data_IF_469392244574
#
_entry.id   IF_469392244574
#
_cell.length_a   1.000
_cell.length_b   1.000
_cell.length_c   1.000
_cell.angle_alpha   90.00
_cell.angle_beta   90.00
_cell.angle_gamma   90.00
#
_symmetry.space_group_name_H-M   'P 1'
#
loop_
_entity.id
_entity.type
_entity.pdbx_description
1 polymer ?
#
# COMPACT_ATOMS: atom_id res chain seq x y z
N UNK A 1 -0.94 10.25 -22.24
CA UNK A 1 -0.39 10.85 -20.67
C UNK A 1 -1.03 12.04 -20.08
N UNK A 2 -1.52 11.97 -19.26
CA UNK A 2 -1.73 13.25 -18.05
C UNK A 2 -0.93 13.38 -17.08
N UNK A 3 -0.79 15.00 -17.03
CA UNK A 3 0.22 15.45 -15.58
C UNK A 3 -0.73 15.20 -14.74
N UNK A 4 -0.33 14.58 -13.59
CA UNK A 4 -0.51 14.87 -11.86
C UNK A 4 -0.68 16.46 -11.76
N UNK A 5 -1.58 16.36 -11.34
CA UNK A 5 -1.83 18.20 -11.10
C UNK A 5 -1.64 18.49 -9.30
N UNK A 6 -1.20 19.60 -8.75
CA UNK A 6 -1.10 19.59 -7.54
C UNK A 6 -1.94 19.48 -6.45
N UNK A 7 -3.25 19.76 -7.07
CA UNK A 7 -4.62 19.85 -6.40
C UNK A 7 -5.12 18.04 -6.66
N UNK A 8 -4.28 17.01 -7.08
CA UNK A 8 -4.27 15.83 -7.03
C UNK A 8 -3.79 15.31 -6.04
N UNK A 9 -2.35 15.44 -5.24
CA UNK A 9 -1.98 15.46 -4.61
C UNK A 9 -2.39 15.25 -3.11
N UNK A 10 -3.23 15.66 -2.61
CA UNK A 10 -4.02 15.58 -1.26
C UNK A 10 -4.80 14.04 -0.86
N UNK A 11 -6.28 14.60 -2.43
CA UNK A 11 -6.78 13.33 -2.33
C UNK A 11 -5.76 11.92 -3.02
N UNK A 12 -4.82 12.12 -3.65
CA UNK A 12 -3.71 10.64 -3.90
C UNK A 12 -3.38 10.59 -2.16
N UNK A 13 -3.36 11.23 -1.44
CA UNK A 13 -2.76 10.66 -0.29
C UNK A 13 -3.92 10.28 0.94
N UNK A 14 -4.87 10.52 0.89
CA UNK A 14 -6.38 10.16 1.36
C UNK A 14 -6.68 9.00 1.13
N UNK A 15 -6.83 8.95 -0.57
CA UNK A 15 -7.26 7.42 -0.97
C UNK A 15 -6.42 6.54 -0.74
N UNK A 16 -4.94 6.59 -1.06
CA UNK A 16 -4.06 5.51 -0.87
C UNK A 16 -4.01 4.76 0.40
N UNK A 17 -4.19 6.07 1.30
CA UNK A 17 -4.74 5.52 2.95
C UNK A 17 -5.63 4.50 3.36
N UNK A 18 -6.80 5.53 2.81
CA UNK A 18 -7.99 4.26 2.62
C UNK A 18 -7.69 2.86 1.99
N UNK A 19 -7.22 2.91 0.97
CA UNK A 19 -6.86 1.54 0.08
C UNK A 19 -5.48 0.94 0.91
N UNK A 20 -5.31 1.17 1.98
CA UNK A 20 -4.06 0.85 2.59
C UNK A 20 -4.35 -0.61 3.83
N UNK A 21 -5.62 -0.68 4.53
CA UNK A 21 -6.12 -1.28 4.71
C UNK A 21 -5.63 -1.61 6.36
N UNK A 22 -5.21 0.09 6.81
CA UNK A 22 -4.41 0.16 8.27
C UNK A 22 -2.66 -0.22 8.17
N UNK A 23 -2.54 -0.73 6.80
CA UNK A 23 -0.76 -0.91 6.24
C UNK A 23 -0.33 0.13 5.40
N UNK A 24 0.80 -0.26 4.60
CA UNK A 24 1.12 0.97 3.71
C UNK A 24 2.20 1.55 3.97
N UNK A 25 2.39 1.94 5.29
CA UNK A 25 3.29 3.32 6.27
C UNK A 25 2.07 4.30 5.85
N UNK A 26 2.20 5.57 7.04
CA UNK A 26 1.64 6.62 6.98
C UNK A 26 2.20 7.07 5.73
N UNK A 27 1.17 8.30 4.49
CA UNK A 27 1.41 9.34 3.64
C UNK A 27 2.19 10.00 4.08
N UNK A 28 1.40 10.56 4.95
CA UNK A 28 1.83 11.85 5.56
C UNK A 28 3.45 12.41 5.31
N UNK A 29 4.48 12.04 5.58
CA UNK A 29 5.82 12.56 4.68
C UNK A 29 6.45 12.44 3.45
N UNK A 30 5.04 11.82 2.96
CA UNK A 30 5.04 11.60 0.94
C UNK A 30 4.88 12.94 0.41
N UNK A 31 3.31 12.93 1.34
CA UNK A 31 2.63 14.12 0.63
C UNK A 31 3.24 15.39 1.11
N UNK A 32 4.07 15.54 2.07
CA UNK A 32 4.56 16.74 2.36
C UNK A 32 5.86 17.46 1.29
N UNK A 33 6.38 15.78 1.40
CA UNK A 33 7.72 16.64 0.02
C UNK A 33 6.88 16.73 -1.20
N UNK A 34 6.08 16.17 -1.84
CA UNK A 34 5.45 16.01 -2.92
C UNK A 34 4.82 17.22 -3.61
N UNK A 35 4.14 17.87 -2.11
CA UNK A 35 3.52 19.37 -2.43
C UNK A 35 5.23 20.46 -1.98
N UNK A 36 6.05 19.97 -1.67
CA UNK A 36 7.12 20.93 -1.63
C UNK A 36 8.12 21.24 -3.19
N UNK A 37 7.89 19.82 -3.81
CA UNK A 37 8.55 19.16 -5.11
C UNK A 37 7.32 20.14 -6.35
N UNK A 38 6.17 19.56 -5.59
CA UNK A 38 5.41 20.42 -7.17
C UNK A 38 5.11 22.14 -6.78
N UNK A 39 5.44 22.62 -5.39
CA UNK A 39 6.17 24.19 -5.20
C UNK A 39 6.91 24.69 -6.32
N UNK A 40 8.29 24.00 -6.31
CA UNK A 40 9.18 24.28 -6.77
C UNK A 40 9.47 24.08 -8.45
N UNK A 41 7.89 23.58 -8.97
CA UNK A 41 7.77 23.17 -10.13
C UNK A 41 8.15 22.13 -11.22
N UNK A 42 8.44 21.08 -9.84
CA UNK A 42 8.29 19.71 -10.44
C UNK A 42 6.82 19.47 -11.00
N UNK A 43 6.75 18.75 -11.81
CA UNK A 43 5.58 18.51 -12.61
C UNK A 43 6.16 16.86 -13.03
N UNK A 44 4.78 15.54 -12.54
CA UNK A 44 4.79 14.09 -12.74
C UNK A 44 4.23 13.58 -13.83
N UNK A 45 4.58 13.12 -15.09
CA UNK A 45 4.02 12.44 -15.43
C UNK A 45 3.17 11.37 -15.45
N UNK A 46 1.65 11.16 -15.28
CA UNK A 46 1.13 9.80 -15.07
C UNK A 46 0.59 8.60 -16.15
N UNK A 47 0.97 7.70 -16.39
CA UNK A 47 1.03 7.32 -17.61
C UNK A 47 0.11 6.08 -17.52
N UNK A 48 -0.62 5.73 -18.64
CA UNK A 48 -1.78 4.66 -18.53
C UNK A 48 -1.09 3.64 -18.76
N UNK A 49 -1.28 2.43 -18.08
CA UNK A 49 -0.19 1.10 -18.57
C UNK A 49 -0.37 0.49 -20.02
N UNK A 50 -1.65 1.04 -20.98
CA UNK A 50 -1.75 0.34 -22.23
C UNK A 50 -0.73 1.81 -23.11
N UNK A 51 -0.43 2.45 -22.53
CA UNK A 51 0.74 3.87 -23.18
C UNK A 51 2.32 3.45 -23.06
N UNK A 52 2.33 1.99 -22.51
CA UNK A 52 4.07 1.71 -21.89
C UNK A 52 4.54 0.78 -23.88
N UNK A 53 5.45 1.08 -23.83
CA UNK A 53 6.29 0.20 -25.17
C UNK A 53 6.39 -1.32 -23.93
N UNK A 54 6.15 -2.27 -25.02
CA UNK A 54 6.43 -3.65 -24.37
C UNK A 54 7.44 -4.08 -23.74
N UNK A 55 8.67 -3.75 -24.35
CA UNK A 55 9.93 -3.76 -23.98
C UNK A 55 10.68 -2.41 -23.07
N UNK A 56 9.78 -1.90 -23.15
CA UNK A 56 10.10 -0.43 -21.80
C UNK A 56 10.45 -0.97 -20.20
N UNK A 57 11.29 -0.61 -19.65
CA UNK A 57 12.03 -1.33 -18.23
C UNK A 57 11.33 -0.37 -16.99
N UNK A 58 10.23 -1.07 -16.31
CA UNK A 58 9.80 -0.49 -15.63
C UNK A 58 10.02 -0.77 -13.70
N UNK A 59 10.31 0.23 -13.11
CA UNK A 59 11.33 0.27 -11.74
C UNK A 59 9.51 0.47 -10.82
N UNK A 60 10.04 -0.87 -10.03
CA UNK A 60 8.72 -1.55 -9.42
C UNK A 60 8.97 -0.52 -7.58
N UNK A 61 8.88 0.11 -7.05
CA UNK A 61 9.33 0.89 -5.82
C UNK A 61 8.30 0.47 -4.72
N UNK A 62 8.97 0.88 -3.43
CA UNK A 62 8.01 1.02 -2.08
C UNK A 62 8.91 1.16 -1.63
N UNK A 63 8.74 0.87 0.01
CA UNK A 63 9.76 0.75 0.90
C UNK A 63 9.45 -0.45 2.23
N UNK A 64 9.91 -1.14 2.67
CA UNK A 64 10.02 -1.65 3.74
C UNK A 64 10.04 -1.27 4.96
N UNK A 65 9.68 -2.09 6.24
CA UNK A 65 10.08 -1.75 7.28
C UNK A 65 9.43 -2.11 8.31
N UNK A 66 9.67 -1.77 9.40
CA UNK A 66 8.47 -1.96 11.29
C UNK A 66 7.88 -0.69 10.68
N UNK A 67 6.74 -0.69 10.39
CA UNK A 67 5.86 0.64 10.62
C UNK A 67 6.10 1.37 11.69
N UNK A 68 6.36 1.20 13.23
CA UNK A 68 6.54 2.04 14.34
C UNK A 68 8.53 2.64 13.96
N UNK A 69 9.10 2.05 13.59
CA UNK A 69 10.20 3.04 12.99
C UNK A 69 10.53 3.85 11.71
N UNK A 70 9.47 3.42 10.95
CA UNK A 70 8.98 4.73 9.58
C UNK A 70 8.56 5.75 10.38
N UNK A 71 7.67 5.87 11.76
CA UNK A 71 7.10 7.00 12.56
C UNK A 71 7.81 8.11 12.21
N UNK A 72 9.31 7.46 12.74
CA UNK A 72 10.56 8.56 13.52
C UNK A 72 11.47 8.52 12.09
N UNK A 73 11.45 8.20 11.03
CA UNK A 73 12.21 8.15 9.93
C UNK A 73 11.39 9.15 8.78
N UNK A 74 12.14 10.25 8.20
CA UNK A 74 11.46 11.15 7.60
C UNK A 74 11.12 10.62 6.25
N UNK A 75 10.57 10.96 5.53
CA UNK A 75 10.64 10.44 3.50
C UNK A 75 11.96 11.43 3.30
N UNK A 76 12.69 11.03 2.38
CA UNK A 76 13.34 11.49 1.88
C UNK A 76 13.15 11.14 0.03
N UNK A 77 13.18 12.17 -1.14
CA UNK A 77 12.69 12.15 -2.05
C UNK A 77 14.60 11.15 -3.01
N UNK A 78 15.62 11.76 -2.40
CA UNK A 78 16.72 11.36 -2.75
C UNK A 78 17.07 10.11 -2.06
N UNK A 79 16.90 9.64 -1.27
CA UNK A 79 16.87 8.37 -0.14
C UNK A 79 15.85 7.24 -0.93
N UNK A 80 14.78 7.43 -1.76
CA UNK A 80 13.90 6.77 -2.49
C UNK A 80 14.16 6.54 -3.55
N UNK A 81 15.01 6.94 -4.21
CA UNK A 81 15.38 6.97 -5.59
C UNK A 81 16.99 6.10 -5.65
N UNK A 82 17.79 5.54 -4.41
CA UNK A 82 18.90 5.33 -4.04
C UNK A 82 18.59 3.71 -4.95
N UNK A 83 17.70 2.98 -4.39
CA UNK A 83 18.01 1.57 -5.07
C UNK A 83 17.65 1.61 -6.33
N UNK A 84 16.64 2.35 -6.89
CA UNK A 84 16.24 2.63 -8.00
C UNK A 84 17.34 2.85 -9.23
N UNK A 85 18.67 3.75 -8.50
CA UNK A 85 19.65 3.84 -8.90
C UNK A 85 20.65 3.06 -9.07
N UNK A 86 20.69 1.59 -7.76
CA UNK A 86 21.70 1.08 -7.82
C UNK A 86 21.34 -0.43 -8.55
N UNK A 87 19.94 0.11 -8.82
CA UNK A 87 19.20 -1.51 -9.97
C UNK A 87 20.57 -0.78 -11.50
N UNK A 88 19.80 0.45 -11.70
CA UNK A 88 20.17 1.28 -12.77
C UNK A 88 21.99 0.80 -13.33
N UNK A 89 22.58 0.67 -12.17
CA UNK A 89 24.05 0.58 -12.68
C UNK A 89 24.10 -0.88 -12.53
N UNK A 90 23.82 -2.13 -11.85
CA UNK A 90 23.45 -3.28 -12.00
C UNK A 90 23.15 -4.05 -13.19
N UNK A 91 21.85 -3.50 -13.77
CA UNK A 91 21.91 -3.74 -14.97
C UNK A 91 22.28 -3.29 -16.45
N UNK A 92 22.82 -2.14 -16.26
CA UNK A 92 23.84 -1.37 -16.70
C UNK A 92 22.44 -0.78 -18.40
N UNK A 93 21.20 -0.26 -17.43
CA UNK A 93 20.01 0.16 -18.53
C UNK A 93 19.13 1.08 -17.52
N UNK A 94 18.67 2.29 -17.64
CA UNK A 94 18.24 3.11 -17.08
C UNK A 94 16.47 2.73 -17.57
N UNK A 95 16.00 3.37 -16.22
CA UNK A 95 14.23 2.35 -16.32
C UNK A 95 13.80 4.25 -17.31
N UNK A 96 12.77 3.56 -17.73
CA UNK A 96 11.86 4.15 -18.47
C UNK A 96 10.11 4.62 -18.22
N UNK A 97 9.82 3.82 -16.76
CA UNK A 97 8.95 4.64 -15.83
C UNK A 97 8.99 4.23 -14.51
N UNK A 98 8.44 4.27 -14.05
CA UNK A 98 7.84 3.98 -12.31
C UNK A 98 7.31 3.40 -11.85
N UNK A 99 6.37 2.60 -11.16
CA UNK A 99 5.14 2.07 -10.56
C UNK A 99 5.34 1.68 -8.81
N UNK A 100 4.35 1.79 -8.42
CA UNK A 100 4.15 1.21 -7.12
C UNK A 100 4.11 -0.48 -6.85
N UNK A 101 4.87 -0.97 -5.86
CA UNK A 101 4.05 -2.10 -5.43
C UNK A 101 2.63 -2.25 -5.23
N UNK A 102 2.40 -1.77 -4.11
CA UNK A 102 1.13 -1.21 -3.66
C UNK A 102 0.62 0.34 -3.36
N UNK A 103 -0.39 0.27 -3.91
CA UNK A 103 -1.76 1.48 -3.45
C UNK A 103 -1.66 2.09 -2.56
N UNK A 104 -1.50 1.26 -0.94
CA UNK A 104 -1.49 1.35 0.09
C UNK A 104 -1.18 2.41 0.74
N UNK A 105 -1.36 3.68 1.56
CA UNK A 105 -0.82 4.37 2.38
C UNK A 105 0.43 5.29 1.66
N UNK A 106 1.70 5.22 2.46
CA UNK A 106 3.38 6.15 1.62
C UNK A 106 3.41 5.23 0.43
N UNK A 107 3.65 4.28 0.36
CA UNK A 107 4.06 3.37 -0.90
C UNK A 107 3.29 3.39 -1.79
N UNK A 108 1.79 4.11 -2.14
CA UNK A 108 1.11 4.75 -3.00
C UNK A 108 1.43 5.93 -3.26
N UNK A 109 2.58 6.80 -2.87
CA UNK A 109 3.53 7.90 -2.91
C UNK A 109 4.71 7.93 -3.39
N UNK A 110 5.79 6.90 -2.65
CA UNK A 110 7.02 6.52 -3.15
C UNK A 110 7.17 6.47 -4.58
N UNK A 111 6.54 6.28 -5.55
CA UNK A 111 6.87 6.10 -7.03
C UNK A 111 6.74 8.12 -7.31
N UNK A 112 5.93 8.68 -7.20
CA UNK A 112 5.93 9.81 -7.52
C UNK A 112 7.34 10.78 -6.72
N UNK A 113 8.29 10.54 -5.85
CA UNK A 113 9.02 11.26 -4.67
C UNK A 113 10.10 10.38 -5.97
N UNK A 114 10.48 9.26 -6.26
CA UNK A 114 11.38 8.54 -7.46
C UNK A 114 11.35 9.62 -8.52
N UNK A 115 10.18 9.18 -9.19
CA UNK A 115 9.86 9.61 -10.43
C UNK A 115 10.06 11.60 -10.50
N UNK A 116 9.58 12.54 -9.69
CA UNK A 116 10.07 13.57 -8.96
C UNK A 116 11.96 13.89 -9.24
N UNK A 117 12.40 12.76 -8.37
CA UNK A 117 13.78 12.96 -8.32
C UNK A 117 14.67 12.67 -9.80
N UNK A 118 14.35 11.33 -10.41
CA UNK A 118 14.87 11.25 -11.46
C UNK A 118 14.02 11.55 -13.09
N UNK A 119 13.33 12.04 -12.83
CA UNK A 119 12.09 12.65 -13.92
C UNK A 119 11.86 11.39 -14.80
N UNK A 120 11.51 10.66 -14.53
CA UNK A 120 10.42 9.27 -14.55
C UNK A 120 9.07 9.26 -14.69
N UNK A 121 8.47 9.59 -15.75
CA UNK A 121 7.04 8.90 -15.59
C UNK A 121 6.68 7.99 -14.25
N UNK A 122 5.16 7.68 -14.22
CA UNK A 122 4.91 7.32 -12.77
C UNK A 122 3.34 6.57 -13.79
N UNK A 123 3.54 5.28 -13.69
CA UNK A 123 2.47 4.61 -14.29
C UNK A 123 1.19 4.62 -13.26
N UNK A 124 0.24 4.73 -13.77
CA UNK A 124 -1.08 4.29 -12.91
C UNK A 124 -1.11 2.72 -12.46
N UNK A 125 -0.64 1.81 -11.85
CA UNK A 125 -1.13 1.08 -11.54
C UNK A 125 -0.01 0.69 -10.53
N UNK A 126 -0.44 -0.34 -9.68
CA UNK A 126 0.51 -1.23 -8.54
C UNK A 126 0.09 -2.80 -8.83
N UNK A 127 0.98 -3.61 -8.03
CA UNK A 127 0.80 -4.84 -7.70
C UNK A 127 0.24 -5.70 -6.54
N UNK A 128 -0.35 -4.79 -5.78
CA UNK A 128 -1.66 -5.25 -4.62
C UNK A 128 -2.98 -4.61 -4.43
N UNK A 129 -3.54 -3.82 -5.01
CA UNK A 129 -4.39 -3.03 -5.00
C UNK A 129 -4.89 -2.93 -3.92
N UNK A 130 -4.25 -2.74 -2.68
CA UNK A 130 -4.09 -2.63 -1.33
C UNK A 130 -2.65 -2.72 -0.85
N UNK A 131 -2.74 -2.42 0.42
CA UNK A 131 -0.68 -3.41 1.09
C UNK A 131 -1.44 -4.53 1.10
N UNK A 132 -0.12 -4.93 1.71
CA UNK A 132 -0.02 -6.55 2.35
C UNK A 132 1.51 -6.57 2.66
N UNK A 133 1.47 -7.41 3.73
CA UNK A 133 2.85 -7.29 4.47
C UNK A 133 4.11 -7.75 3.70
N UNK A 134 3.92 -8.69 3.13
CA UNK A 134 4.71 -9.54 2.42
C UNK A 134 5.11 -9.90 1.05
N UNK A 135 6.30 -9.80 0.30
CA UNK A 135 6.33 -10.02 -1.43
C UNK A 135 5.66 -10.87 -2.47
N UNK A 136 5.09 -11.73 -1.53
CA UNK A 136 4.63 -13.01 -2.57
C UNK A 136 3.50 -12.31 -2.34
N UNK A 137 2.63 -11.73 -1.85
CA UNK A 137 1.16 -11.02 -1.99
C UNK A 137 1.05 -10.26 -3.21
N UNK A 138 1.91 -10.27 -4.14
CA UNK A 138 1.56 -9.27 -5.66
C UNK A 138 1.06 -10.45 -6.65
N UNK A 139 0.34 -9.49 -7.46
CA UNK A 139 -0.38 -9.83 -8.60
C UNK A 139 0.80 -10.51 -9.42
N UNK A 140 2.05 -10.13 -9.37
CA UNK A 140 3.04 -10.40 -10.08
C UNK A 140 3.31 -12.00 -9.52
N UNK A 141 3.21 -12.39 -8.19
CA UNK A 141 3.74 -13.53 -8.39
C UNK A 141 3.06 -14.58 -8.10
N UNK A 142 1.55 -14.01 -8.31
CA UNK A 142 0.26 -14.73 -8.96
C UNK A 142 0.68 -15.49 -10.12
N UNK A 143 1.16 -13.98 -10.88
CA UNK A 143 1.38 -14.57 -12.17
C UNK A 143 2.25 -15.32 -12.26
N UNK A 144 3.15 -15.91 -11.04
CA UNK A 144 4.30 -16.56 -11.24
C UNK A 144 5.70 -15.80 -11.89
N UNK A 145 5.52 -14.37 -11.96
CA UNK A 145 6.95 -13.80 -12.11
C UNK A 145 7.72 -13.78 -11.34
N UNK A 146 9.33 -13.86 -11.64
CA UNK A 146 10.44 -13.93 -10.89
C UNK A 146 10.40 -12.60 -9.72
N UNK A 147 10.94 -13.23 -8.83
CA UNK A 147 10.93 -12.09 -7.57
C UNK A 147 12.54 -11.10 -7.26
N UNK A 148 13.32 -11.44 -8.64
CA UNK A 148 14.91 -10.68 -8.44
C UNK A 148 15.14 -9.96 -9.93
N UNK A 149 15.95 -9.27 -9.85
CA UNK A 149 16.92 -8.59 -9.11
C UNK A 149 16.23 -7.72 -8.38
N UNK A 150 16.65 -7.90 -6.59
CA UNK A 150 15.76 -6.85 -5.77
C UNK A 150 16.87 -5.68 -5.13
N UNK A 151 16.56 -4.42 -4.85
CA UNK A 151 17.63 -3.42 -4.35
C UNK A 151 17.06 -2.63 -2.94
N UNK A 152 17.56 -2.69 -2.06
CA UNK A 152 17.33 -2.08 -0.80
C UNK A 152 18.40 -0.09 -0.88
N UNK A 153 18.02 0.38 -0.21
CA UNK A 153 18.87 1.76 -0.25
C UNK A 153 18.77 1.67 1.52
N UNK A 154 19.63 2.88 2.43
CA UNK A 154 19.64 3.67 3.26
C UNK A 154 20.07 5.30 3.53
N UNK A 155 20.33 5.67 4.45
CA UNK A 155 20.32 6.99 4.61
C UNK A 155 22.05 7.01 4.62
N UNK A 156 22.57 6.19 5.26
CA UNK A 156 24.08 5.95 5.06
C UNK A 156 24.85 5.69 4.01
N UNK A 157 24.08 5.93 2.94
CA UNK A 157 24.64 5.44 1.29
C UNK A 157 24.98 4.19 0.97
N UNK A 158 24.31 3.37 2.09
CA UNK A 158 24.36 1.93 2.00
C UNK A 158 23.10 1.13 0.42
N UNK A 159 24.49 0.44 -0.20
CA UNK A 159 23.10 0.24 -1.34
C UNK A 159 23.40 -1.38 -1.51
N UNK A 160 22.18 -2.39 -0.98
CA UNK A 160 22.23 -3.70 -1.41
C UNK A 160 21.69 -4.51 -2.75
N UNK A 161 22.12 -5.06 -3.19
CA UNK A 161 21.05 -5.78 -4.31
C UNK A 161 21.19 -7.64 -4.00
N UNK A 162 19.71 -8.28 -3.63
CA UNK A 162 19.55 -9.35 -3.86
C UNK A 162 19.80 -10.03 -5.19
N UNK A 163 20.76 -10.47 -5.84
CA UNK A 163 20.75 -10.99 -7.12
C UNK A 163 20.01 -11.94 -7.68
N UNK A 164 19.71 -12.94 -6.28
CA UNK A 164 18.50 -14.00 -7.01
C UNK A 164 17.91 -14.57 -5.82
N UNK A 165 17.17 -14.94 -5.42
CA UNK A 165 16.50 -15.96 -4.49
C UNK A 165 15.48 -17.01 -5.00
N UNK A 166 15.58 -18.00 -3.82
CA UNK A 166 14.98 -19.47 -4.38
C UNK A 166 13.49 -19.07 -4.71
N UNK A 167 12.62 -18.32 -4.33
CA UNK A 167 11.20 -17.64 -4.14
C UNK A 167 11.17 -16.88 -3.50
N UNK A 168 9.90 -15.91 -3.91
CA UNK A 168 9.08 -15.23 -3.23
C UNK A 168 9.44 -15.08 -1.52
N UNK A 169 8.50 -16.05 -1.07
CA UNK A 169 8.81 -16.43 0.59
C UNK A 169 10.55 -15.94 1.08
N UNK A 170 11.89 -16.69 -0.13
CA UNK A 170 12.79 -16.77 0.33
C UNK A 170 13.54 -15.16 0.14
N UNK A 171 12.67 -14.20 -1.03
CA UNK A 171 13.41 -12.99 -1.14
C UNK A 171 12.67 -12.38 -0.40
N UNK A 172 11.52 -12.80 0.28
CA UNK A 172 11.32 -11.63 1.61
C UNK A 172 12.07 -12.17 2.83
N UNK A 173 12.05 -13.19 2.75
CA UNK A 173 13.49 -13.49 4.04
C UNK A 173 14.50 -12.15 4.07
N UNK A 174 15.29 -12.82 2.86
CA UNK A 174 16.48 -11.66 2.84
C UNK A 174 16.25 -10.54 2.77
N UNK A 175 15.06 -9.61 2.03
CA UNK A 175 15.30 -8.14 2.11
C UNK A 175 14.76 -7.90 3.69
N UNK A 176 14.25 -8.68 4.51
CA UNK A 176 13.63 -8.31 5.99
C UNK A 176 15.18 -8.65 6.92
N UNK A 177 15.62 -9.47 6.79
CA UNK A 177 17.21 -9.79 7.00
C UNK A 177 17.88 -8.19 6.58
N UNK A 178 18.24 -8.08 5.93
CA UNK A 178 18.79 -6.76 5.55
C UNK A 178 18.32 -5.29 6.12
N UNK A 179 16.78 -5.12 5.77
CA UNK A 179 16.13 -4.05 5.75
C UNK A 179 16.45 -3.56 7.97
N UNK A 180 16.36 -4.73 8.33
CA UNK A 180 16.77 -5.29 9.86
C UNK A 180 18.42 -4.34 10.33
N UNK A 181 19.32 -4.49 9.42
CA UNK A 181 20.43 -4.37 9.24
C UNK A 181 20.72 -2.62 9.02
N UNK A 182 19.68 -2.10 8.25
CA UNK A 182 19.79 -0.67 7.44
C UNK A 182 18.52 0.06 8.43
N UNK A 183 18.68 -0.43 9.67
CA UNK A 183 17.63 -0.04 10.71
C UNK A 183 16.20 -0.10 10.74
N UNK A 184 15.97 -1.21 9.94
CA UNK A 184 14.58 -1.40 10.50
C UNK A 184 13.29 -0.52 9.25
N UNK A 185 14.19 0.07 8.61
CA UNK A 185 13.55 0.78 7.06
C UNK A 185 14.37 1.15 6.30
N UNK A 186 13.39 0.90 5.03
CA UNK A 186 14.94 0.77 3.93
C UNK A 186 13.79 0.92 2.66
N UNK A 187 13.59 2.06 1.78
CA UNK A 187 13.68 2.21 0.05
C UNK A 187 14.02 0.71 -0.29
N UNK A 188 13.09 0.50 -1.50
CA UNK A 188 13.42 -0.75 -2.19
C UNK A 188 12.78 -0.44 -3.72
N UNK A 189 13.87 -0.96 -4.55
CA UNK A 189 13.09 -1.41 -5.82
C UNK A 189 13.55 -2.76 -6.21
N UNK A 190 12.22 -3.29 -6.46
CA UNK A 190 12.10 -4.80 -6.79
C UNK A 190 12.32 -5.05 -7.92
N UNK A 191 12.27 -6.38 -8.01
CA UNK A 191 12.35 -7.13 -9.67
C UNK A 191 11.72 -5.96 -10.79
N UNK A 192 12.79 -5.39 -11.26
CA UNK A 192 12.00 -4.49 -12.91
C UNK A 192 10.96 -5.66 -13.83
N UNK A 193 9.75 -4.52 -14.49
CA UNK A 193 9.01 -5.42 -15.12
C UNK A 193 8.89 -4.92 -16.73
N UNK A 194 8.66 -5.64 -17.58
CA UNK A 194 8.54 -4.92 -19.07
C UNK A 194 7.49 -4.38 -19.00
N UNK A 195 7.17 -3.49 -19.87
CA UNK A 195 5.62 -2.77 -20.31
C UNK A 195 4.57 -3.95 -20.57
N UNK A 196 5.02 -4.92 -21.32
CA UNK A 196 4.54 -5.97 -21.31
C UNK A 196 3.63 -7.15 -20.43
N UNK A 197 4.60 -7.06 -19.52
CA UNK A 197 4.25 -7.63 -17.76
C UNK A 197 3.56 -7.13 -17.40
N UNK A 198 3.75 -5.40 -16.70
CA UNK A 198 2.59 -4.45 -16.44
C UNK A 198 1.34 -4.45 -16.82
N UNK A 199 1.22 -4.70 -18.05
CA UNK A 199 -0.30 -4.56 -19.09
C UNK A 199 -0.70 -6.21 -18.52
N UNK A 200 -0.26 -6.96 -18.50
CA UNK A 200 -0.91 -8.53 -18.33
C UNK A 200 -0.84 -8.35 -16.88
N UNK A 201 -0.14 -8.24 -16.52
CA UNK A 201 -0.27 -8.84 -14.64
C UNK A 201 -0.57 -7.72 -13.57
N UNK A 202 0.18 -6.52 -13.62
CA UNK A 202 -0.49 -5.48 -12.98
C UNK A 202 -2.04 -5.16 -12.65
N UNK A 203 -2.20 -4.51 -11.36
CA UNK A 203 -3.89 -3.90 -11.02
C UNK A 203 -3.98 -2.35 -11.38
N UNK A 204 -4.09 -2.17 -12.54
CA UNK A 204 -4.44 -0.96 -13.46
C UNK A 204 -5.47 0.25 -12.93
N UNK A 205 -5.36 1.48 -13.26
CA UNK A 205 -5.98 2.00 -12.40
C UNK A 205 -5.88 2.44 -11.05
N UNK A 206 -4.98 2.30 -10.26
CA UNK A 206 -4.97 1.91 -8.18
C UNK A 206 -4.52 3.38 -8.39
N UNK A 207 -3.70 4.72 -9.03
CA UNK A 207 -3.87 5.89 -8.40
C UNK A 207 -4.94 6.63 -8.56
N UNK A 208 -5.45 6.08 -10.02
CA UNK A 208 -6.73 6.96 -10.34
C UNK A 208 -7.98 6.42 -9.16
N UNK A 209 -7.94 5.26 -8.49
CA UNK A 209 -9.02 4.81 -7.56
C UNK A 209 -8.65 5.84 -6.75
N UNK A 210 -7.31 5.93 -6.14
CA UNK A 210 -6.71 6.37 -5.10
C UNK A 210 -7.26 8.23 -4.95
N UNK A 211 -6.97 8.93 -5.77
CA UNK A 211 -7.41 9.91 -6.54
C UNK A 211 -8.98 10.41 -6.28
N UNK A 212 -10.01 9.46 -6.54
CA UNK A 212 -11.03 9.68 -6.72
C UNK A 212 -11.64 9.23 -5.44
N UNK A 213 -11.45 8.26 -4.23
CA UNK A 213 -12.02 8.17 -3.29
C UNK A 213 -11.74 9.27 -2.52
N UNK A 214 -10.27 10.00 -2.40
CA UNK A 214 -9.51 11.01 -1.45
C UNK A 214 -10.68 12.37 -2.28
N UNK A 215 -10.57 12.18 -3.54
CA UNK A 215 -11.86 13.72 -3.31
C UNK A 215 -13.29 13.06 -3.14
N UNK A 216 -13.77 12.16 -3.28
CA UNK A 216 -14.92 12.10 -2.44
C UNK A 216 -14.90 12.26 -0.84
N UNK A 217 -13.66 12.18 0.09
CA UNK A 217 -13.90 12.53 1.21
C UNK A 217 -13.50 13.98 1.15
N UNK A 218 -12.55 14.57 0.42
CA UNK A 218 -12.68 16.51 0.45
C UNK A 218 -13.78 16.75 -0.12
N UNK A 219 -15.09 16.22 -0.50
CA UNK A 219 -15.91 16.87 -1.12
C UNK A 219 -16.77 17.07 0.12
N UNK A 220 -16.94 15.62 0.57
CA UNK A 220 -18.05 15.41 1.65
C UNK A 220 -17.62 16.69 2.81
N UNK A 221 -16.15 16.48 2.93
CA UNK A 221 -15.90 17.33 4.15
C UNK A 221 -16.17 18.82 3.50
N UNK A 222 -16.14 19.29 2.89
CA UNK A 222 -16.27 21.29 2.32
C UNK A 222 -18.03 21.19 2.13
N UNK A 223 -19.03 19.55 2.12
CA UNK A 223 -19.89 20.06 2.05
C UNK A 223 -20.75 19.71 3.38
N UNK A 224 -19.99 19.45 4.43
CA UNK A 224 -20.54 19.14 5.53
C UNK A 224 -21.36 18.04 5.40
N UNK A 225 -20.96 17.17 4.37
CA UNK A 225 -21.23 15.68 4.27
C UNK A 225 -20.99 14.58 5.01
N UNK A 226 -21.57 13.05 4.80
CA UNK A 226 -20.81 12.12 5.75
C UNK A 226 -19.79 11.94 4.88
N UNK A 227 -18.93 11.86 5.01
CA UNK A 227 -17.11 11.34 4.44
C UNK A 227 -17.27 9.68 4.42
N UNK A 228 -17.61 9.37 5.26
CA UNK A 228 -17.86 7.59 5.29
C UNK A 228 -18.47 6.97 4.42
N UNK A 229 -19.63 7.90 3.98
CA UNK A 229 -21.51 7.22 3.84
C UNK A 229 -20.69 7.62 1.89
N UNK A 230 -19.96 8.64 1.50
CA UNK A 230 -19.42 9.27 0.10
C UNK A 230 -18.55 7.92 -0.09
N UNK A 231 -17.65 7.81 0.30
CA UNK A 231 -16.62 6.66 0.26
C UNK A 231 -17.34 4.96 -0.12
N UNK A 232 -18.15 4.71 0.95
CA UNK A 232 -18.64 3.50 0.59
C UNK A 232 -20.00 3.78 -0.94
N UNK A 233 -20.33 5.14 -1.08
CA UNK A 233 -21.24 5.10 -1.73
C UNK A 233 -20.07 4.93 -3.53
N UNK A 234 -18.90 5.40 -3.39
CA UNK A 234 -18.74 5.54 -4.34
C UNK A 234 -17.62 4.91 -5.22
N UNK A 235 -17.20 3.41 -4.00
CA UNK A 235 -16.88 2.35 -3.96
C UNK A 235 -17.44 1.18 -4.08
N UNK A 236 -18.63 1.38 -4.27
CA UNK A 236 -19.50 -0.11 -3.84
C UNK A 236 -19.28 -0.75 -2.17
N UNK A 237 -18.92 -0.11 -1.58
CA UNK A 237 -18.22 -0.42 -0.12
C UNK A 237 -19.75 -0.89 0.92
N UNK A 238 -19.55 -1.65 1.87
CA UNK A 238 -20.08 -1.60 2.93
C UNK A 238 -19.68 -1.43 4.41
N UNK A 239 -20.40 -0.62 4.98
CA UNK A 239 -20.42 -0.32 6.42
C UNK A 239 -20.44 -1.88 7.29
N UNK A 240 -19.86 -2.00 8.42
CA UNK A 240 -19.49 -3.24 9.40
C UNK A 240 -20.24 -2.81 10.14
N UNK A 241 -19.60 -1.90 11.12
CA UNK A 241 -19.49 -1.48 12.30
C UNK A 241 -19.41 0.46 12.38
N UNK A 242 -20.08 0.56 13.39
CA UNK A 242 -19.77 2.52 13.76
C UNK A 242 -19.37 2.01 15.35
N UNK A 243 -18.35 2.75 15.67
CA UNK A 243 -18.10 2.21 17.66
C UNK A 243 -17.49 3.19 17.92
N UNK A 244 -16.68 2.97 19.16
CA UNK A 244 -15.45 3.40 20.34
C UNK A 244 -14.68 2.38 19.97
N UNK A 245 -13.00 2.79 19.71
CA UNK A 245 -12.37 2.11 19.94
C UNK A 245 -11.97 1.79 21.46
N UNK A 246 -12.31 0.68 22.06
CA UNK A 246 -12.07 -0.01 23.63
C UNK A 246 -10.83 -0.31 24.17
N UNK A 247 -10.20 -1.22 23.74
CA UNK A 247 -8.64 -1.84 23.67
C UNK A 247 -7.89 -1.86 22.35
N UNK A 248 -7.06 -1.67 22.62
CA UNK A 248 -6.02 -1.68 21.51
C UNK A 248 -4.73 -2.98 21.93
N UNK A 249 -4.18 -4.10 21.78
CA UNK A 249 -3.23 -4.70 21.84
C UNK A 249 -2.38 -5.05 20.84
N UNK A 250 -0.99 -4.58 20.89
CA UNK A 250 0.27 -4.47 19.84
C UNK A 250 1.33 -5.43 20.49
N UNK A 251 2.06 -5.68 19.64
CA UNK A 251 3.65 -6.44 19.33
C UNK A 251 4.28 -6.55 18.18
N UNK A 252 5.53 -6.44 18.70
CA UNK A 252 6.23 -6.43 16.96
C UNK A 252 6.99 -7.59 17.47
N UNK A 253 6.98 -8.61 16.04
CA UNK A 253 7.74 -9.86 16.32
C UNK A 253 7.61 -9.92 14.82
N UNK A 254 9.14 -10.09 14.60
CA UNK A 254 9.61 -10.86 13.08
C UNK A 254 9.49 -9.67 12.11
N UNK A 255 10.01 -8.42 12.79
CA UNK A 255 9.36 -7.28 11.85
C UNK A 255 7.74 -6.73 11.51
N UNK A 256 7.44 -7.96 11.74
CA UNK A 256 5.92 -7.15 11.66
C UNK A 256 5.59 -6.83 12.69
N UNK A 257 4.31 -5.58 12.68
CA UNK A 257 3.21 -5.15 13.46
C UNK A 257 1.78 -5.90 14.06
N UNK A 258 1.76 -7.03 15.03
CA UNK A 258 0.99 -7.93 14.99
C UNK A 258 -0.04 -7.19 16.55
N UNK A 259 -1.03 -7.32 16.08
CA UNK A 259 -2.49 -6.80 16.90
C UNK A 259 -3.59 -7.18 17.51
N UNK A 260 -4.49 -6.99 18.06
CA UNK A 260 -5.66 -7.15 17.80
C UNK A 260 -6.39 -5.71 18.52
N UNK A 261 -7.55 -5.63 18.10
CA UNK A 261 -8.30 -4.11 18.95
C UNK A 261 -9.65 -4.69 18.92
N UNK A 262 -10.33 -4.47 19.75
CA UNK A 262 -11.62 -4.10 20.06
C UNK A 262 -12.43 -3.18 20.38
N UNK A 263 -13.54 -2.52 19.48
CA UNK A 263 -14.44 -1.64 19.92
C UNK A 263 -15.49 -2.04 20.00
N UNK A 264 -16.45 -0.84 20.63
CA UNK A 264 -17.59 -1.15 21.31
C UNK A 264 -18.85 -0.15 20.80
N UNK A 265 -19.87 -0.44 20.51
CA UNK A 265 -20.79 -0.11 19.69
C UNK A 265 -22.47 -0.46 19.67
N UNK A 266 -23.06 -0.69 18.97
CA UNK A 266 -24.00 -1.87 18.85
C UNK A 266 -23.64 -3.33 18.64
N UNK A 267 -23.10 -3.93 20.07
CA UNK A 267 -22.14 -4.71 20.08
C UNK A 267 -20.91 -4.82 19.75
N UNK A 268 -20.14 -6.11 19.92
CA UNK A 268 -18.53 -5.82 19.95
C UNK A 268 -18.24 -6.27 18.46
N UNK A 269 -17.43 -5.10 18.10
CA UNK A 269 -16.71 -5.60 17.33
C UNK A 269 -14.91 -5.70 17.00
N UNK A 270 -14.25 -6.69 16.81
CA UNK A 270 -12.84 -7.25 17.38
C UNK A 270 -12.20 -7.33 15.59
N UNK A 271 -11.12 -6.67 15.75
CA UNK A 271 -10.44 -6.68 14.18
C UNK A 271 -8.68 -7.11 14.90
N UNK A 272 -8.85 -8.51 14.08
CA UNK A 272 -6.88 -8.79 14.13
C UNK A 272 -5.81 -8.34 12.82
N UNK A 273 -5.17 -7.71 13.10
CA UNK A 273 -4.08 -6.93 11.85
C UNK A 273 -2.15 -7.78 12.27
N UNK A 274 -1.55 -7.55 10.86
CA UNK A 274 -0.07 -7.90 11.10
C UNK A 274 0.41 -7.15 9.72
N UNK A 275 0.39 -5.73 10.57
CA UNK A 275 0.49 -4.32 9.60
C UNK A 275 -0.81 -3.86 9.01
N UNK A 276 -1.44 -4.69 8.45
CA UNK A 276 -2.60 -4.48 7.89
C UNK A 276 -4.05 -5.22 8.32
N UNK A 277 -5.13 -4.61 8.63
CA UNK A 277 -6.34 -5.59 9.14
C UNK A 277 -6.38 -6.80 8.06
N UNK A 278 -7.28 -7.44 8.89
CA UNK A 278 -6.80 -9.27 8.10
C UNK A 278 -8.22 -9.55 8.10
N UNK A 279 -8.96 -9.41 9.56
CA UNK A 279 -10.24 -10.38 9.99
C UNK A 279 -10.76 -9.61 10.78
N UNK A 280 -12.33 -9.14 10.74
CA UNK A 280 -13.34 -8.25 11.68
C UNK A 280 -14.17 -9.30 11.93
N UNK A 281 -14.35 -9.47 13.31
CA UNK A 281 -15.38 -10.22 13.86
C UNK A 281 -16.56 -9.48 14.78
N UNK A 282 -17.69 -9.80 14.24
CA UNK A 282 -19.21 -8.48 14.85
C UNK A 282 -19.37 -10.17 15.96
N UNK A 283 -19.95 -9.42 17.26
CA UNK A 283 -20.54 -10.44 18.41
C UNK A 283 -19.63 -11.81 18.23
N UNK A 284 -18.18 -12.12 18.23
CA UNK A 284 -17.64 -12.71 17.60
C UNK A 284 -17.58 -13.92 16.26
N UNK A 285 -18.24 -13.16 15.62
CA UNK A 285 -18.72 -14.16 14.09
C UNK A 285 -17.96 -13.16 13.00
N UNK A 286 -17.36 -13.94 11.99
CA UNK A 286 -15.99 -13.31 10.98
C UNK A 286 -17.11 -12.79 10.47
N UNK A 287 -17.20 -11.36 9.66
CA UNK A 287 -18.07 -10.78 8.77
C UNK A 287 -17.07 -10.18 7.93
N UNK A 288 -16.01 -10.11 7.70
CA UNK A 288 -14.88 -9.77 6.81
C UNK A 288 -13.65 -10.01 7.19
N UNK A 289 -12.78 -10.40 5.87
CA UNK A 289 -11.41 -10.88 5.85
C UNK A 289 -10.86 -10.53 4.76
N UNK A 290 -9.57 -10.81 4.85
CA UNK A 290 -8.42 -10.33 3.62
C UNK A 290 -8.64 -11.62 2.56
N UNK A 291 -8.73 -11.18 1.38
CA UNK A 291 -8.30 -9.76 0.67
C UNK A 291 -8.86 -8.58 0.80
N UNK A 292 -10.33 -8.72 1.12
CA UNK A 292 -11.33 -7.51 1.16
C UNK A 292 -10.31 -6.47 1.90
N UNK A 293 -10.81 -5.25 1.40
CA UNK A 293 -10.09 -3.90 2.09
C UNK A 293 -10.49 -3.24 2.94
N UNK A 294 -10.21 -4.17 4.32
CA UNK A 294 -10.76 -3.43 5.93
C UNK A 294 -10.54 -2.61 6.01
N UNK A 295 -11.28 -1.34 6.06
CA UNK A 295 -10.52 -0.22 6.55
C UNK A 295 -11.45 0.81 7.81
N UNK A 296 -10.61 1.16 8.46
CA UNK A 296 -10.78 1.56 9.74
C UNK A 296 -10.81 3.45 9.42
N UNK A 297 -11.98 4.01 9.46
CA UNK A 297 -12.06 5.78 9.49
C UNK A 297 -12.52 6.03 10.72
N UNK A 298 -11.72 7.57 11.12
CA UNK A 298 -12.62 8.39 11.88
C UNK A 298 -14.08 8.65 11.37
N UNK A 299 -14.69 9.03 12.48
CA UNK A 299 -16.37 9.18 11.89
C UNK A 299 -16.75 10.71 11.64
N UNK A 300 -15.61 11.67 11.90
CA UNK A 300 -15.77 13.29 11.96
C UNK A 300 -15.16 13.75 10.61
N UNK A 301 -13.65 13.17 10.81
CA UNK A 301 -13.15 13.68 9.87
C UNK A 301 -12.97 12.82 8.59
N UNK A 302 -13.08 11.53 8.75
CA UNK A 302 -13.21 10.31 6.92
C UNK A 302 -11.88 10.35 6.81
N UNK A 303 -10.66 10.14 7.75
CA UNK A 303 -9.61 9.83 7.56
C UNK A 303 -9.42 8.40 7.82
N UNK A 304 -8.48 7.81 7.19
CA UNK A 304 -8.10 6.25 7.21
C UNK A 304 -7.04 6.27 9.07
N UNK A 305 -7.39 5.09 9.62
CA UNK A 305 -6.87 4.89 10.79
C UNK A 305 -5.85 3.90 10.65
N UNK A 306 -4.40 4.47 10.78
CA UNK A 306 -3.32 2.78 10.32
C UNK A 306 -3.77 1.99 11.76
N UNK A 307 -2.84 0.91 11.76
CA UNK A 307 -2.57 -0.12 12.88
C UNK A 307 -1.50 0.45 13.58
N UNK A 308 -1.14 1.34 13.58
CA UNK A 308 0.08 1.87 14.41
C UNK A 308 -0.36 3.18 14.76
N UNK A 309 -1.21 3.42 14.54
CA UNK A 309 -2.54 4.64 15.08
C UNK A 309 -3.34 4.66 15.76
N UNK A 310 -3.70 3.12 15.14
CA UNK A 310 -5.32 3.36 16.02
C UNK A 310 -4.97 3.51 17.32
N UNK A 311 -6.23 4.34 18.30
CA UNK A 311 -5.96 4.13 19.82
C UNK A 311 -7.13 4.27 20.64
N UNK A 312 -7.36 3.82 21.78
CA UNK A 312 -8.10 3.98 22.94
C UNK A 312 -8.83 5.58 22.98
N UNK A 313 -9.95 5.68 22.71
CA UNK A 313 -11.19 6.26 22.21
C UNK A 313 -11.51 7.02 21.01
N UNK A 314 -10.64 6.64 20.05
CA UNK A 314 -11.19 6.80 18.71
C UNK A 314 -12.71 6.70 18.31
N UNK A 315 -13.12 7.53 17.67
CA UNK A 315 -14.75 6.96 17.21
C UNK A 315 -14.67 6.54 15.55
N UNK A 316 -14.81 5.36 15.25
CA UNK A 316 -14.53 4.88 13.88
C UNK A 316 -15.44 4.40 13.65
N UNK A 317 -15.34 4.09 11.90
CA UNK A 317 -16.44 3.39 11.03
C UNK A 317 -15.63 2.43 10.47
N UNK A 318 -15.72 0.95 10.74
CA UNK A 318 -15.25 -0.07 9.94
C UNK A 318 -16.27 -0.49 8.48
N UNK A 319 -15.32 -0.20 7.96
CA UNK A 319 -15.84 -0.09 6.68
C UNK A 319 -14.94 -1.56 5.96
N UNK A 320 -15.41 -2.00 4.77
CA UNK A 320 -15.14 -2.95 3.38
C UNK A 320 -15.04 -2.42 2.36
N UNK A 321 -14.06 -2.32 1.82
CA UNK A 321 -14.50 -2.12 -0.37
C UNK A 321 -13.66 -3.29 -1.04
N UNK A 322 -14.26 -3.41 -2.21
CA UNK A 322 -14.08 -4.80 -3.00
C UNK A 322 -12.47 -4.51 -3.50
N UNK A 323 -11.96 -5.82 -3.59
CA UNK A 323 -10.98 -6.03 -4.38
C UNK A 323 -10.52 -6.58 -5.77
N UNK A 324 -9.63 -5.97 -5.99
CA UNK A 324 -9.69 -6.36 -7.94
C UNK A 324 -9.76 -8.35 -7.43
N UNK A 325 -10.02 -8.72 -8.67
CA UNK A 325 -10.78 -10.13 -9.42
C UNK A 325 -9.56 -10.76 -9.24
N UNK A 326 -7.94 -10.55 -9.74
CA UNK A 326 -7.01 -11.65 -9.62
C UNK A 326 -7.00 -11.81 -8.16
N UNK A 327 -6.99 -11.22 -6.63
CA UNK A 327 -6.95 -11.54 -5.63
C UNK A 327 -8.04 -12.58 -4.92
N UNK A 328 -8.76 -12.83 -5.25
CA UNK A 328 -10.17 -13.63 -5.43
C UNK A 328 -10.06 -15.10 -5.70
N UNK A 329 -8.92 -14.67 -7.17
CA UNK A 329 -8.65 -16.40 -7.80
C UNK A 329 -8.27 -17.49 -7.18
N UNK A 330 -8.42 -18.59 -7.07
CA UNK A 330 -8.32 -19.50 -6.65
C UNK A 330 -6.40 -19.66 -5.63
N UNK A 331 -5.82 -19.05 -6.91
CA UNK A 331 -4.20 -18.99 -6.47
C UNK A 331 -4.06 -17.10 -6.15
N UNK A 332 -4.61 -16.78 -5.99
CA UNK A 332 -4.83 -15.50 -5.11
C UNK A 332 -4.96 -15.28 -3.84
N UNK A 333 -6.06 -16.71 -3.52
CA UNK A 333 -6.52 -16.82 -1.95
C UNK A 333 -5.14 -17.89 -1.31
N UNK A 334 -4.50 -18.61 -1.87
CA UNK A 334 -3.45 -19.32 -1.75
C UNK A 334 -2.47 -18.56 -0.90
N UNK A 335 -2.31 -16.88 -1.82
CA UNK A 335 -1.56 -16.62 -1.09
C UNK A 335 -1.32 -14.85 -0.36
N UNK A 336 -3.23 -14.56 -0.41
CA UNK A 336 -3.29 -12.98 0.09
C UNK A 336 -4.89 -14.09 1.05
N UNK A 337 -4.88 -15.12 1.13
CA UNK A 337 -6.12 -15.15 1.79
C UNK A 337 -6.30 -15.66 3.60
N UNK A 338 -7.54 -15.75 4.10
CA UNK A 338 -6.94 -15.75 5.31
C UNK A 338 -5.65 -17.25 6.34
N UNK A 339 -6.16 -18.49 5.08
CA UNK A 339 -5.17 -19.27 5.00
C UNK A 339 -3.64 -19.11 5.37
N UNK A 340 -3.57 -17.92 4.56
CA UNK A 340 -1.89 -17.31 3.97
C UNK A 340 -1.93 -16.74 5.41
N UNK A 341 -2.64 -15.71 6.09
CA UNK A 341 -2.27 -15.41 7.79
C UNK A 341 -1.98 -16.49 9.03
N UNK A 342 -2.63 -18.01 8.53
CA UNK A 342 -2.29 -18.60 9.47
C UNK A 342 -3.88 -18.85 10.25
N UNK A 343 -5.00 -18.33 9.26
CA UNK A 343 -6.36 -18.83 10.11
C UNK A 343 -6.61 -19.90 9.48
N UNK A 344 -7.81 -20.48 10.57
CA UNK A 344 -8.29 -22.22 9.93
C UNK A 344 -9.48 -22.57 8.71
N UNK A 345 -10.27 -21.02 8.54
CA UNK A 345 -11.32 -21.01 8.07
C UNK A 345 -11.16 -20.58 6.36
N UNK A 346 -11.84 -20.54 5.33
CA UNK A 346 -11.66 -20.16 3.99
C UNK A 346 -12.15 -18.74 3.85
N UNK A 347 -12.24 -18.20 2.76
CA UNK A 347 -12.54 -16.70 2.39
C UNK A 347 -13.66 -16.95 2.17
N UNK A 348 -14.14 -16.06 2.78
CA UNK A 348 -15.83 -15.36 2.54
C UNK A 348 -16.30 -13.98 2.41
N UNK A 349 -16.33 -13.85 0.69
CA UNK A 349 -16.33 -12.33 0.57
C UNK A 349 -17.45 -11.71 1.19
N UNK A 350 -17.43 -10.39 1.66
CA UNK A 350 -17.75 -9.09 1.92
C UNK A 350 -19.32 -9.17 0.96
N UNK A 351 -18.71 -9.21 -0.16
CA UNK A 351 -19.73 -8.75 -1.18
C UNK A 351 -20.27 -9.81 -2.09
N UNK A 352 -19.86 -11.54 -1.79
CA UNK A 352 -20.59 -12.25 -2.45
C UNK A 352 -22.22 -12.53 -1.86
#
# INVERSE_FOLDING_TARGET
MQKLREDDITPLATGAWILGSGGGGSPHDGWLNLNALYRDGVAIELVDPEELGDDDLVAVVSSMGAPLAGQERLADPELSAKPVRALEDWLGRRFDAVMAVEIGGGNGIEPFLVGATLGLPVVDADAMGRAFPEAQMTSFAIHGLNPFPLALGDVRDNAVIVARAASWQWMERLSRVVTTALGSTAPTAKAPRSGREVKDCAIHGSIGRAIRIGRAVEDAQRRLADPVASVIEGEDGRLLFTGKVHDVQRRTSEGFLRGHAVLEGEGTFEVDFQNEYLVGRHDGLPVVMTPDIICLMDVESGEAVGTETLRYGQRIAVITLPVPAILTTPRGLELVGPRAFGYDFDYRGAFA
#
